data_IF_943975954881
#
_entry.id   IF_943975954881
#
_cell.length_a   1.000
_cell.length_b   1.000
_cell.length_c   1.000
_cell.angle_alpha   90.00
_cell.angle_beta   90.00
_cell.angle_gamma   90.00
#
_symmetry.space_group_name_H-M   'P 1'
#
loop_
_entity.id
_entity.type
_entity.pdbx_description
1 polymer ?
#
# COMPACT_ATOMS: atom_id res chain seq x y z
N UNK A 1 28.25 -29.07 -122.78
CA UNK A 1 27.12 -28.18 -122.53
C UNK A 1 26.14 -28.39 -121.89
N UNK A 2 25.18 -29.84 -122.21
CA UNK A 2 24.08 -30.15 -120.66
C UNK A 2 24.11 -30.43 -119.58
N UNK A 3 25.45 -30.44 -118.92
CA UNK A 3 25.87 -30.90 -117.66
C UNK A 3 25.97 -30.05 -116.75
N UNK A 4 26.06 -28.85 -117.15
CA UNK A 4 26.12 -27.76 -116.62
C UNK A 4 24.98 -26.95 -116.72
N UNK A 5 23.90 -27.28 -117.09
CA UNK A 5 22.97 -26.78 -116.81
C UNK A 5 21.97 -27.07 -115.97
N UNK A 6 21.97 -28.49 -116.22
CA UNK A 6 20.96 -29.11 -114.97
C UNK A 6 21.61 -28.95 -113.42
N UNK A 7 23.01 -28.72 -113.96
CA UNK A 7 23.87 -28.78 -112.33
C UNK A 7 23.41 -26.87 -111.83
N UNK A 8 23.15 -26.38 -112.71
CA UNK A 8 22.88 -24.74 -112.41
C UNK A 8 21.37 -24.70 -112.00
N UNK A 9 20.37 -25.68 -112.81
CA UNK A 9 18.81 -25.78 -112.20
C UNK A 9 19.03 -26.14 -111.02
N UNK A 10 19.61 -27.30 -110.70
CA UNK A 10 19.50 -27.80 -109.63
C UNK A 10 19.87 -27.43 -108.57
N UNK A 11 21.01 -26.64 -108.65
CA UNK A 11 21.48 -25.62 -107.46
C UNK A 11 20.11 -24.34 -107.35
N UNK A 12 20.14 -23.83 -108.04
CA UNK A 12 18.77 -22.72 -107.85
C UNK A 12 17.62 -22.94 -107.37
N UNK A 13 17.37 -24.61 -107.89
CA UNK A 13 15.94 -24.68 -107.44
C UNK A 13 16.46 -25.45 -105.43
N UNK A 14 17.23 -26.15 -105.33
CA UNK A 14 17.87 -26.20 -103.76
C UNK A 14 17.66 -24.89 -103.27
N UNK A 15 18.65 -23.76 -103.51
CA UNK A 15 18.41 -22.43 -102.76
C UNK A 15 17.10 -21.99 -102.62
N UNK A 16 16.20 -22.02 -103.60
CA UNK A 16 15.21 -21.86 -103.69
C UNK A 16 14.17 -22.74 -102.51
N UNK A 17 14.83 -23.94 -102.32
CA UNK A 17 13.67 -24.76 -101.50
C UNK A 17 14.17 -24.46 -100.24
N UNK A 18 15.53 -23.74 -100.06
CA UNK A 18 16.41 -23.67 -98.61
C UNK A 18 15.57 -22.29 -97.95
N UNK A 19 15.02 -21.01 -98.89
CA UNK A 19 14.37 -20.46 -98.71
C UNK A 19 13.16 -20.00 -97.94
N UNK A 20 12.38 -21.25 -97.70
CA UNK A 20 11.38 -21.68 -96.86
C UNK A 20 11.72 -21.69 -94.99
N UNK A 21 11.94 -20.22 -94.78
CA UNK A 21 12.23 -19.83 -93.47
C UNK A 21 10.85 -20.26 -93.19
N UNK A 22 10.83 -21.24 -91.63
CA UNK A 22 9.76 -21.19 -91.16
C UNK A 22 9.52 -20.24 -90.24
N UNK A 23 8.48 -19.74 -90.82
CA UNK A 23 7.89 -18.69 -90.42
C UNK A 23 7.31 -19.11 -89.13
N UNK A 24 7.62 -18.52 -87.72
CA UNK A 24 6.69 -18.61 -86.73
C UNK A 24 5.33 -18.23 -86.39
N UNK A 25 4.32 -18.62 -86.19
CA UNK A 25 2.92 -18.37 -86.17
C UNK A 25 2.94 -17.64 -85.07
N UNK A 26 3.16 -16.62 -85.14
CA UNK A 26 3.25 -15.73 -83.49
C UNK A 26 2.35 -14.48 -84.02
N UNK A 27 1.39 -14.02 -83.20
CA UNK A 27 0.70 -12.65 -83.70
C UNK A 27 1.10 -11.80 -82.98
N UNK A 28 1.67 -10.50 -83.48
CA UNK A 28 2.33 -9.25 -83.33
C UNK A 28 1.20 -8.12 -83.34
N UNK A 29 0.66 -7.62 -82.85
CA UNK A 29 -0.45 -6.57 -83.07
C UNK A 29 0.27 -5.10 -82.83
N UNK A 30 0.72 -4.10 -84.06
CA UNK A 30 1.51 -3.15 -83.55
C UNK A 30 3.01 -3.22 -83.18
N UNK A 31 3.23 -4.80 -83.23
CA UNK A 31 4.88 -5.26 -82.36
C UNK A 31 5.42 -5.98 -83.46
N UNK A 32 6.38 -5.02 -84.57
CA UNK A 32 7.12 -6.01 -85.47
C UNK A 32 7.94 -7.11 -85.39
N UNK A 33 8.47 -7.29 -83.88
CA UNK A 33 9.32 -8.63 -83.05
C UNK A 33 8.79 -8.81 -82.21
N UNK A 34 7.32 -9.71 -82.20
CA UNK A 34 7.07 -10.02 -81.11
C UNK A 34 7.90 -11.15 -80.29
N UNK A 35 8.01 -11.01 -78.67
CA UNK A 35 8.92 -11.89 -78.27
C UNK A 35 8.61 -12.85 -78.51
N UNK A 36 9.47 -14.11 -78.40
CA UNK A 36 9.73 -15.51 -78.94
C UNK A 36 9.36 -15.92 -77.44
N UNK A 37 8.96 -15.88 -76.76
CA UNK A 37 7.91 -16.52 -75.83
C UNK A 37 6.17 -16.40 -76.10
N UNK A 38 5.98 -15.30 -77.03
CA UNK A 38 4.74 -15.01 -77.03
C UNK A 38 3.95 -15.09 -78.09
N UNK A 39 2.63 -15.99 -77.78
CA UNK A 39 1.90 -16.53 -79.05
C UNK A 39 0.97 -15.05 -79.79
N UNK A 40 1.22 -14.23 -78.73
CA UNK A 40 0.37 -13.09 -78.73
C UNK A 40 1.34 -11.78 -77.76
N UNK A 41 1.79 -11.13 -79.25
CA UNK A 41 2.00 -10.03 -78.36
C UNK A 41 1.56 -8.60 -78.84
N UNK A 42 1.75 -7.58 -78.07
CA UNK A 42 0.44 -6.54 -78.20
C UNK A 42 1.03 -5.44 -77.73
N UNK A 43 1.98 -4.15 -78.45
CA UNK A 43 2.09 -2.92 -78.29
C UNK A 43 1.48 -1.48 -78.60
N UNK A 44 1.04 -0.88 -77.69
CA UNK A 44 0.65 0.38 -77.87
C UNK A 44 0.56 1.36 -76.40
N UNK A 45 0.68 2.52 -76.81
CA UNK A 45 1.00 3.44 -75.55
C UNK A 45 0.11 4.01 -75.14
N UNK A 46 -1.03 3.87 -75.69
CA UNK A 46 -1.92 4.53 -75.16
C UNK A 46 -3.88 3.58 -75.37
N UNK A 47 -3.70 2.36 -75.86
CA UNK A 47 -4.50 1.19 -76.02
C UNK A 47 -4.51 0.55 -74.91
N UNK A 48 -5.33 -0.28 -74.47
CA UNK A 48 -4.91 -1.89 -73.95
C UNK A 48 -5.84 -2.93 -74.28
N UNK A 49 -6.08 -4.16 -73.87
CA UNK A 49 -6.76 -5.22 -74.75
C UNK A 49 -7.93 -5.32 -73.64
N UNK A 50 -8.99 -5.71 -74.50
CA UNK A 50 -10.34 -6.09 -74.13
C UNK A 50 -10.30 -7.48 -74.21
N UNK A 51 -10.90 -8.18 -73.62
CA UNK A 51 -11.42 -9.51 -73.43
C UNK A 51 -12.60 -9.70 -73.88
N UNK A 52 -13.12 -10.72 -73.87
CA UNK A 52 -14.59 -11.50 -74.46
C UNK A 52 -15.35 -10.49 -72.92
N UNK A 53 -16.22 -9.65 -72.97
CA UNK A 53 -17.28 -8.88 -72.01
C UNK A 53 -18.61 -9.93 -72.45
N UNK A 54 -19.03 -10.58 -71.51
CA UNK A 54 -20.15 -11.22 -71.07
C UNK A 54 -20.49 -11.20 -70.03
N UNK A 55 -22.12 -11.41 -69.47
CA UNK A 55 -22.75 -11.32 -68.42
C UNK A 55 -22.77 -12.43 -67.97
N UNK A 56 -22.81 -12.37 -66.38
CA UNK A 56 -22.49 -13.75 -65.55
C UNK A 56 -23.53 -14.82 -66.38
N UNK A 57 -24.55 -14.95 -67.16
CA UNK A 57 -25.56 -15.69 -67.24
C UNK A 57 -24.54 -16.20 -68.62
N UNK A 58 -24.45 -15.26 -69.84
CA UNK A 58 -23.67 -15.43 -70.47
C UNK A 58 -22.47 -16.51 -70.59
N UNK A 59 -21.29 -16.06 -69.03
CA UNK A 59 -20.04 -16.97 -68.84
C UNK A 59 -20.40 -18.26 -68.89
N UNK A 60 -21.91 -18.28 -67.65
CA UNK A 60 -22.09 -20.02 -67.25
C UNK A 60 -22.56 -20.91 -68.74
N UNK A 61 -22.70 -20.11 -69.86
CA UNK A 61 -23.29 -20.99 -70.95
C UNK A 61 -21.88 -21.23 -71.72
N UNK A 62 -21.02 -21.04 -71.58
CA UNK A 62 -19.66 -21.58 -72.28
C UNK A 62 -19.35 -22.76 -72.65
N UNK A 63 -19.60 -23.32 -73.30
CA UNK A 63 -19.44 -25.25 -73.84
C UNK A 63 -17.60 -25.53 -73.34
N UNK A 64 -17.67 -26.52 -72.40
CA UNK A 64 -15.91 -27.05 -72.21
C UNK A 64 -15.48 -26.05 -71.88
N UNK A 65 -15.34 -24.66 -70.83
CA UNK A 65 -14.15 -23.53 -71.21
C UNK A 65 -12.74 -24.29 -70.56
N UNK A 66 -11.69 -24.19 -71.62
CA UNK A 66 -10.56 -24.41 -71.37
C UNK A 66 -10.05 -23.93 -69.99
N UNK A 67 -9.33 -24.51 -69.13
CA UNK A 67 -8.39 -24.04 -67.77
C UNK A 67 -7.43 -22.63 -68.16
N UNK A 68 -8.14 -21.65 -67.41
CA UNK A 68 -7.28 -20.52 -67.95
C UNK A 68 -8.00 -19.56 -69.21
N UNK A 69 -9.01 -19.51 -69.05
CA UNK A 69 -10.55 -18.79 -69.86
C UNK A 69 -10.37 -17.61 -69.42
N UNK A 70 -9.99 -16.70 -69.80
CA UNK A 70 -10.61 -15.14 -69.37
C UNK A 70 -11.42 -14.37 -69.94
N UNK A 71 -12.34 -13.98 -69.28
CA UNK A 71 -13.26 -13.14 -69.46
C UNK A 71 -13.83 -12.09 -68.49
N UNK A 72 -14.19 -10.63 -69.22
CA UNK A 72 -14.22 -9.69 -68.46
C UNK A 72 -16.27 -10.03 -68.32
N UNK A 73 -16.63 -9.81 -67.12
CA UNK A 73 -17.98 -9.98 -66.27
C UNK A 73 -18.87 -8.78 -66.06
N UNK A 74 -19.37 -8.07 -67.14
CA UNK A 74 -19.88 -6.96 -66.85
C UNK A 74 -20.79 -6.33 -66.06
N UNK A 75 -22.14 -7.32 -65.99
CA UNK A 75 -23.22 -7.27 -64.51
C UNK A 75 -22.63 -7.37 -63.74
N UNK A 76 -21.19 -7.91 -63.49
CA UNK A 76 -20.37 -7.72 -61.93
C UNK A 76 -19.24 -7.04 -62.08
N UNK A 77 -19.03 -6.37 -63.16
CA UNK A 77 -17.59 -5.45 -62.97
C UNK A 77 -16.61 -5.72 -62.94
N UNK A 78 -16.42 -7.26 -63.24
CA UNK A 78 -14.83 -8.05 -62.71
C UNK A 78 -14.45 -8.43 -63.73
N UNK A 79 -13.25 -8.83 -63.52
CA UNK A 79 -12.05 -10.52 -64.04
C UNK A 79 -12.85 -11.60 -63.63
N UNK A 80 -13.10 -12.30 -64.57
CA UNK A 80 -13.35 -13.96 -64.45
C UNK A 80 -11.87 -15.05 -65.41
N UNK A 81 -11.45 -16.08 -64.29
CA UNK A 81 -11.06 -17.00 -65.23
C UNK A 81 -11.85 -18.26 -64.66
N UNK A 82 -11.80 -19.47 -65.71
CA UNK A 82 -11.75 -20.57 -65.19
C UNK A 82 -10.97 -21.47 -64.69
N UNK A 83 -10.92 -22.29 -64.15
CA UNK A 83 -9.75 -22.86 -62.92
C UNK A 83 -9.25 -24.65 -63.49
N UNK A 84 -10.74 -25.13 -64.30
CA UNK A 84 -10.93 -26.15 -65.11
C UNK A 84 -12.23 -26.75 -64.16
N UNK A 85 -12.64 -26.22 -63.19
CA UNK A 85 -13.82 -26.72 -62.53
C UNK A 85 -15.10 -25.47 -62.44
N UNK A 86 -14.83 -24.57 -62.38
CA UNK A 86 -15.70 -23.24 -62.11
C UNK A 86 -15.28 -22.17 -62.47
N UNK A 87 -16.15 -21.01 -62.42
CA UNK A 87 -15.40 -19.93 -62.98
C UNK A 87 -15.38 -19.14 -61.19
N UNK A 88 -14.05 -18.68 -61.69
CA UNK A 88 -13.46 -17.96 -60.24
C UNK A 88 -13.19 -16.39 -61.02
N UNK A 89 -13.55 -15.33 -59.93
CA UNK A 89 -13.36 -14.10 -59.99
C UNK A 89 -11.77 -14.07 -59.73
N UNK A 90 -10.88 -13.16 -61.02
CA UNK A 90 -10.10 -12.61 -60.47
C UNK A 90 -9.45 -11.89 -59.01
N UNK A 91 -9.39 -12.05 -58.48
CA UNK A 91 -9.09 -11.08 -56.97
C UNK A 91 -9.11 -9.21 -57.35
N UNK A 92 -9.63 -8.42 -57.43
CA UNK A 92 -9.23 -7.24 -57.42
C UNK A 92 -8.89 -6.86 -56.25
N UNK A 93 -7.63 -7.41 -55.84
CA UNK A 93 -6.34 -6.61 -54.64
C UNK A 93 -6.59 -5.15 -55.47
N UNK A 94 -7.06 -4.56 -54.44
CA UNK A 94 -7.40 -3.06 -54.60
C UNK A 94 -6.59 -1.87 -54.22
N UNK A 95 -5.31 -2.65 -54.47
CA UNK A 95 -4.03 -1.77 -54.96
C UNK A 95 -4.69 -0.77 -55.58
N UNK A 96 -4.61 0.72 -55.24
CA UNK A 96 -4.97 1.97 -56.11
C UNK A 96 -3.44 1.91 -56.61
N UNK A 97 -3.75 1.96 -57.40
CA UNK A 97 -1.94 2.00 -58.53
C UNK A 97 -2.06 3.40 -58.63
N UNK A 98 -1.56 4.13 -57.17
CA UNK A 98 -1.57 5.45 -57.72
C UNK A 98 0.39 5.72 -58.27
N UNK A 99 -0.22 5.93 -59.65
CA UNK A 99 1.17 6.00 -60.50
C UNK A 99 1.59 7.53 -60.35
N UNK A 100 1.62 8.05 -58.87
CA UNK A 100 2.19 9.46 -58.65
C UNK A 100 2.75 9.95 -57.57
N UNK A 101 3.03 8.85 -56.37
CA UNK A 101 3.62 8.91 -55.42
C UNK A 101 4.93 7.87 -55.34
N UNK A 102 6.34 8.28 -55.10
CA UNK A 102 7.02 7.58 -55.61
C UNK A 102 7.48 6.87 -53.73
N UNK A 103 6.46 7.48 -52.88
CA UNK A 103 7.15 6.92 -51.44
C UNK A 103 5.86 5.68 -51.28
N UNK A 104 5.37 5.54 -52.07
CA UNK A 104 4.86 3.68 -52.36
C UNK A 104 5.30 2.77 -51.64
N UNK A 105 6.64 2.40 -52.09
CA UNK A 105 7.93 1.41 -51.40
C UNK A 105 8.09 1.64 -49.35
N UNK A 106 7.44 2.40 -48.72
CA UNK A 106 7.14 2.49 -47.59
C UNK A 106 5.73 1.97 -47.40
N UNK A 107 5.28 0.40 -46.82
CA UNK A 107 4.50 -0.27 -47.08
C UNK A 107 3.57 0.56 -45.75
N UNK A 108 2.52 1.13 -45.66
CA UNK A 108 1.52 1.80 -45.00
C UNK A 108 0.71 0.83 -44.87
N UNK A 109 0.54 -0.17 -43.53
CA UNK A 109 -0.78 -0.39 -43.50
C UNK A 109 -1.83 0.14 -43.05
N UNK A 110 -2.63 0.16 -44.10
CA UNK A 110 -3.72 0.80 -44.18
C UNK A 110 -5.09 -0.29 -44.19
N UNK A 111 -4.79 -1.06 -43.01
CA UNK A 111 -5.51 -1.98 -42.65
C UNK A 111 -7.30 -1.18 -42.17
N UNK A 112 -7.80 -1.33 -43.25
CA UNK A 112 -9.67 -0.64 -42.59
C UNK A 112 -10.30 -2.64 -42.21
N UNK A 113 -10.34 -2.46 -40.61
CA UNK A 113 -10.33 -3.52 -40.07
C UNK A 113 -11.96 -3.42 -39.51
N UNK A 114 -12.92 -4.19 -40.11
CA UNK A 114 -14.28 -4.25 -40.12
C UNK A 114 -14.10 -5.24 -38.50
N UNK A 115 -15.52 -5.16 -37.87
CA UNK A 115 -15.96 -5.24 -36.61
C UNK A 115 -15.80 -6.66 -36.19
N UNK A 116 -15.17 -7.90 -36.86
CA UNK A 116 -15.76 -8.90 -36.60
C UNK A 116 -14.00 -10.26 -36.74
N UNK A 117 -13.06 -9.38 -37.14
CA UNK A 117 -11.73 -9.70 -37.37
C UNK A 117 -10.67 -8.80 -36.30
N UNK A 118 -9.85 -10.08 -36.08
CA UNK A 118 -9.10 -9.96 -35.09
C UNK A 118 -7.71 -9.60 -35.96
N UNK A 119 -6.41 -7.68 -35.28
CA UNK A 119 -5.21 -7.56 -35.80
C UNK A 119 -4.49 -8.40 -34.62
N UNK A 120 -3.99 -8.63 -34.96
CA UNK A 120 -2.13 -9.24 -34.62
C UNK A 120 -1.38 -8.57 -35.25
N UNK A 121 -0.47 -7.57 -34.51
CA UNK A 121 0.82 -6.94 -35.06
C UNK A 121 1.69 -7.61 -34.30
N UNK A 122 2.60 -8.47 -34.96
CA UNK A 122 3.59 -9.37 -34.42
C UNK A 122 2.83 -11.17 -33.60
N UNK A 123 1.44 -11.32 -34.14
CA UNK A 123 0.93 -12.58 -33.90
C UNK A 123 0.13 -12.60 -35.01
N UNK A 124 -0.20 -13.92 -35.65
CA UNK A 124 -1.01 -14.71 -36.32
C UNK A 124 -1.95 -15.38 -35.95
N UNK A 125 -1.99 -15.53 -34.65
CA UNK A 125 -2.88 -16.22 -34.04
C UNK A 125 -3.85 -14.72 -32.68
N UNK A 126 -4.09 -13.28 -33.03
CA UNK A 126 -5.01 -12.67 -32.12
C UNK A 126 -5.90 -13.36 -31.11
N UNK A 127 -5.54 -13.24 -29.80
CA UNK A 127 -6.59 -13.58 -28.97
C UNK A 127 -7.79 -12.47 -28.74
N UNK A 128 -7.29 -11.09 -28.41
CA UNK A 128 -8.16 -9.99 -28.74
C UNK A 128 -8.55 -9.56 -29.72
N UNK A 129 -9.65 -8.37 -29.62
CA UNK A 129 -9.52 -7.70 -31.08
C UNK A 129 -8.49 -6.49 -31.18
N UNK A 130 -7.19 -6.44 -30.52
CA UNK A 130 -6.40 -5.98 -31.04
C UNK A 130 -5.47 -6.55 -30.00
N UNK A 131 -4.32 -7.68 -30.78
CA UNK A 131 -2.94 -8.04 -29.81
C UNK A 131 -1.68 -7.41 -30.92
N UNK A 132 -0.30 -7.18 -29.72
CA UNK A 132 0.54 -6.81 -30.41
C UNK A 132 1.48 -7.50 -29.18
N UNK A 133 2.04 -8.55 -30.09
CA UNK A 133 3.14 -9.19 -29.33
C UNK A 133 4.83 -8.23 -30.01
N UNK A 134 5.06 -7.68 -29.41
CA UNK A 134 6.24 -7.33 -29.02
C UNK A 134 6.23 -5.43 -28.69
N UNK A 135 7.01 -4.67 -28.97
CA UNK A 135 7.02 -3.13 -28.38
C UNK A 135 6.06 -2.39 -28.78
N UNK A 136 4.98 -2.03 -27.98
CA UNK A 136 3.87 -0.85 -28.51
C UNK A 136 4.39 0.72 -28.35
N UNK A 137 4.59 1.72 -28.85
CA UNK A 137 4.93 3.10 -28.86
C UNK A 137 3.31 3.65 -29.40
N UNK A 138 3.04 4.27 -28.48
CA UNK A 138 1.72 5.79 -28.92
C UNK A 138 2.05 6.90 -28.79
N UNK A 139 1.57 8.14 -29.56
CA UNK A 139 2.06 8.95 -29.45
C UNK A 139 3.53 9.78 -29.77
N UNK A 140 4.33 8.92 -30.26
CA UNK A 140 5.94 9.49 -30.10
C UNK A 140 6.48 8.18 -31.29
N UNK A 141 7.69 9.12 -31.95
CA UNK A 141 8.70 8.14 -32.66
C UNK A 141 9.85 7.21 -32.06
N UNK A 142 9.50 6.86 -30.78
CA UNK A 142 10.54 6.39 -30.11
C UNK A 142 10.09 4.28 -29.65
N UNK A 143 11.25 4.01 -29.79
CA UNK A 143 11.28 2.68 -30.02
C UNK A 143 10.67 2.67 -28.17
N UNK A 144 9.49 1.42 -27.48
CA UNK A 144 8.99 1.19 -26.81
C UNK A 144 10.06 -0.17 -25.92
N UNK A 145 10.08 0.16 -24.55
CA UNK A 145 10.91 -1.23 -24.24
C UNK A 145 10.20 -2.41 -24.12
N UNK A 146 11.45 -3.80 -24.27
CA UNK A 146 10.43 -5.00 -24.67
C UNK A 146 9.52 -5.69 -24.27
N UNK A 147 8.43 -6.12 -25.18
CA UNK A 147 7.44 -6.22 -24.56
C UNK A 147 6.90 -5.72 -23.95
N UNK A 148 6.74 -4.12 -23.79
CA UNK A 148 5.86 -2.95 -23.18
C UNK A 148 5.25 -2.29 -23.82
N UNK A 149 4.34 -1.41 -23.54
CA UNK A 149 3.94 -0.28 -24.09
C UNK A 149 4.37 1.49 -23.37
N UNK A 150 5.37 1.84 -24.38
CA UNK A 150 5.42 3.49 -24.44
C UNK A 150 4.19 4.48 -25.20
N UNK A 151 3.31 4.68 -23.64
CA UNK A 151 2.47 6.07 -24.49
C UNK A 151 2.76 7.50 -23.57
N UNK A 152 3.15 8.21 -24.97
CA UNK A 152 3.65 9.41 -24.80
C UNK A 152 2.14 10.37 -24.49
N UNK A 153 1.82 10.80 -23.48
CA UNK A 153 0.84 11.77 -23.43
C UNK A 153 -0.40 11.13 -21.52
N UNK A 154 -1.25 11.76 -21.74
CA UNK A 154 -2.27 11.24 -20.47
C UNK A 154 -2.51 9.93 -21.14
N UNK A 155 -2.66 8.75 -20.32
CA UNK A 155 -3.22 7.24 -20.47
C UNK A 155 -4.23 7.52 -19.51
N UNK A 156 -5.56 7.22 -20.28
CA UNK A 156 -7.31 7.23 -19.59
C UNK A 156 -7.16 5.62 -19.95
N UNK A 157 -7.63 4.74 -18.54
CA UNK A 157 -7.31 3.06 -18.82
C UNK A 157 -8.95 3.65 -18.16
N UNK A 158 -9.80 2.71 -18.71
CA UNK A 158 -11.19 2.50 -17.96
C UNK A 158 -12.52 3.40 -18.51
N UNK A 159 -13.81 2.96 -18.57
CA UNK A 159 -14.87 2.77 -19.10
C UNK A 159 -15.34 4.96 -19.23
N UNK A 160 -16.22 5.51 -20.08
CA UNK A 160 -17.17 6.26 -20.27
C UNK A 160 -17.81 5.67 -18.80
N UNK A 161 -19.13 6.83 -18.05
CA UNK A 161 -19.56 6.21 -16.61
C UNK A 161 -20.62 5.17 -17.27
N UNK A 162 -20.36 4.32 -17.07
CA UNK A 162 -21.56 3.18 -16.37
C UNK A 162 -22.01 3.38 -15.45
N UNK A 163 -23.07 3.29 -15.20
CA UNK A 163 -23.87 3.49 -13.54
C UNK A 163 -23.32 2.48 -12.82
N UNK A 164 -22.02 2.37 -12.21
CA UNK A 164 -21.71 0.92 -11.24
C UNK A 164 -19.99 1.14 -11.04
N UNK A 165 -19.62 1.39 -12.14
CA UNK A 165 -18.23 1.60 -11.80
C UNK A 165 -17.66 2.82 -11.68
N UNK A 166 -16.53 2.99 -10.78
CA UNK A 166 -16.42 4.45 -10.40
C UNK A 166 -14.80 4.57 -10.15
N UNK A 167 -13.59 3.38 -10.43
CA UNK A 167 -12.51 2.95 -10.90
C UNK A 167 -11.82 3.58 -11.91
N UNK A 168 -11.07 4.28 -12.00
CA UNK A 168 -10.52 5.02 -13.29
C UNK A 168 -8.96 4.25 -13.85
N UNK A 169 -8.54 2.99 -12.63
CA UNK A 169 -6.98 2.17 -12.76
C UNK A 169 -7.31 0.80 -11.58
N UNK A 170 -8.13 -0.28 -12.22
CA UNK A 170 -8.54 -1.71 -11.36
C UNK A 170 -6.40 -1.87 -11.86
N UNK A 171 -5.91 -2.99 -10.52
CA UNK A 171 -4.79 -3.49 -10.80
C UNK A 171 -4.79 -4.80 -9.95
N UNK A 172 -5.26 -5.89 -10.63
CA UNK A 172 -5.01 -7.40 -9.78
C UNK A 172 -4.19 -7.63 -9.19
N UNK A 173 -3.31 -6.73 -8.34
CA UNK A 173 -1.64 -6.78 -8.06
C UNK A 173 -1.32 -6.01 -7.40
N UNK A 174 -0.12 -5.83 -7.24
CA UNK A 174 0.82 -4.68 -6.62
C UNK A 174 1.30 -3.76 -7.61
N UNK A 175 1.05 -2.42 -7.24
CA UNK A 175 1.23 -1.07 -8.26
C UNK A 175 2.45 -0.64 -7.54
N UNK A 176 3.91 -1.29 -8.09
CA UNK A 176 5.09 -0.53 -8.41
C UNK A 176 5.57 1.01 -9.06
N UNK A 177 5.22 1.94 -8.50
CA UNK A 177 5.52 3.34 -8.31
C UNK A 177 7.05 3.64 -7.96
N UNK A 178 7.71 3.99 -9.11
CA UNK A 178 8.71 4.42 -9.25
C UNK A 178 8.63 6.06 -8.61
N UNK A 179 7.27 6.87 -8.69
CA UNK A 179 7.11 7.72 -8.44
C UNK A 179 6.06 8.01 -7.77
N UNK A 180 5.25 9.00 -7.60
CA UNK A 180 4.50 9.49 -6.48
C UNK A 180 2.70 8.90 -6.67
N UNK A 181 2.23 8.16 -5.95
CA UNK A 181 0.81 7.58 -6.14
C UNK A 181 0.29 8.85 -5.66
N UNK A 182 -0.48 9.59 -6.07
CA UNK A 182 -1.83 10.67 -6.22
C UNK A 182 -3.05 10.11 -5.92
N UNK A 183 -3.72 11.02 -4.64
CA UNK A 183 -5.10 10.87 -4.36
C UNK A 183 -5.86 12.43 -4.14
N UNK A 184 -6.92 12.94 -5.19
CA UNK A 184 -7.13 14.48 -5.27
C UNK A 184 -5.83 15.06 -5.07
N UNK A 185 -4.56 15.28 -6.54
CA UNK A 185 -3.79 16.31 -6.46
C UNK A 185 -2.58 15.70 -5.15
N UNK A 186 -2.83 15.37 -4.11
CA UNK A 186 -1.99 14.92 -3.19
C UNK A 186 -1.29 13.74 -3.13
N UNK A 187 -0.30 14.03 -2.59
CA UNK A 187 0.77 12.42 -2.08
C UNK A 187 -0.49 11.48 -1.49
N UNK A 188 -0.27 10.22 -1.68
CA UNK A 188 -0.99 9.27 -0.84
C UNK A 188 -0.35 9.22 1.39
N UNK A 189 1.10 9.39 1.01
CA UNK A 189 1.54 9.44 1.86
C UNK A 189 2.54 10.80 1.87
N UNK A 190 1.56 11.56 2.36
CA UNK A 190 2.94 13.46 2.49
C UNK A 190 3.98 12.91 2.87
N UNK A 191 5.60 13.98 2.80
CA UNK A 191 5.98 13.89 3.38
C UNK A 191 6.16 14.44 4.96
N UNK A 192 6.95 14.27 5.22
CA UNK A 192 6.41 14.32 6.94
C UNK A 192 5.37 13.17 7.49
N UNK A 193 5.16 12.27 6.88
CA UNK A 193 4.17 11.55 7.60
C UNK A 193 5.01 10.83 8.62
N UNK A 194 4.27 10.53 9.71
CA UNK A 194 5.11 9.59 10.91
C UNK A 194 4.35 8.11 10.73
N UNK A 195 4.78 7.04 11.06
CA UNK A 195 5.04 5.73 10.95
C UNK A 195 4.98 4.65 11.96
N UNK A 196 4.39 4.36 12.67
CA UNK A 196 5.09 2.90 13.40
C UNK A 196 5.80 1.74 12.58
N UNK A 197 6.70 1.12 12.76
CA UNK A 197 7.89 0.36 11.98
C UNK A 197 8.19 -1.14 12.63
N UNK A 198 8.10 -1.82 12.78
CA UNK A 198 8.76 -3.49 13.14
C UNK A 198 9.67 -4.10 12.36
N UNK A 199 10.28 -3.20 11.35
CA UNK A 199 10.79 -3.97 10.16
C UNK A 199 12.65 -3.97 10.26
N UNK A 200 13.29 -3.54 9.29
CA UNK A 200 14.76 -3.32 9.62
C UNK A 200 14.57 -1.61 9.53
N UNK A 201 15.84 -1.48 9.92
CA UNK A 201 16.30 -0.33 11.06
C UNK A 201 17.51 0.64 10.32
N UNK A 202 17.91 0.13 9.60
CA UNK A 202 19.21 0.38 8.74
C UNK A 202 18.96 1.62 8.30
N UNK A 203 19.76 3.01 8.20
CA UNK A 203 19.69 3.95 7.54
C UNK A 203 19.35 4.12 6.14
N UNK A 204 20.29 3.15 5.45
CA UNK A 204 20.34 3.08 4.41
C UNK A 204 19.36 2.52 3.50
N UNK A 205 19.09 1.61 4.16
CA UNK A 205 17.70 0.81 3.66
C UNK A 205 16.52 1.46 3.52
N UNK A 206 16.11 2.29 4.85
CA UNK A 206 14.92 2.98 5.07
C UNK A 206 14.94 4.22 3.74
N UNK A 207 16.08 4.63 4.10
CA UNK A 207 16.77 5.92 3.13
C UNK A 207 16.43 5.50 1.45
N UNK A 208 16.44 4.25 1.24
CA UNK A 208 16.57 3.54 -0.05
C UNK A 208 15.30 3.19 -0.42
N UNK A 209 13.81 3.11 0.59
CA UNK A 209 12.57 2.97 -0.13
C UNK A 209 12.18 4.04 0.44
N UNK A 210 12.93 5.42 0.77
CA UNK A 210 12.24 6.65 0.82
C UNK A 210 11.48 7.21 2.01
N UNK A 211 12.30 6.40 3.57
CA UNK A 211 12.24 6.73 4.63
C UNK A 211 13.53 6.97 5.46
N UNK A 212 13.26 7.96 6.76
CA UNK A 212 13.92 8.05 7.72
C UNK A 212 13.43 7.35 8.97
N UNK A 213 14.67 7.10 9.56
CA UNK A 213 14.12 6.90 11.07
C UNK A 213 13.98 8.20 12.27
N UNK A 214 13.32 7.83 12.94
CA UNK A 214 13.07 9.10 13.74
C UNK A 214 13.62 9.20 15.29
N UNK A 215 14.81 9.26 14.87
CA UNK A 215 16.00 9.50 16.12
C UNK A 215 16.51 11.17 16.05
N UNK A 216 16.53 11.94 15.25
CA UNK A 216 16.80 13.69 15.25
C UNK A 216 17.51 13.40 14.25
N UNK A 217 17.64 12.74 13.32
CA UNK A 217 18.62 12.59 11.55
C UNK A 217 18.52 13.60 10.90
N UNK A 218 19.09 14.26 10.04
CA UNK A 218 18.47 15.31 9.37
C UNK A 218 19.08 14.13 8.01
N UNK A 219 17.69 14.23 6.72
CA UNK A 219 17.63 13.00 5.90
C UNK A 219 17.67 14.40 4.77
N UNK A 220 18.63 14.37 3.55
CA UNK A 220 18.79 15.28 2.31
C UNK A 220 17.50 14.20 1.73
N UNK A 221 16.46 15.83 1.03
CA UNK A 221 15.48 15.53 0.32
C UNK A 221 16.28 15.02 -0.80
N UNK A 222 15.55 14.13 -2.16
CA UNK A 222 16.05 13.53 -3.12
C UNK A 222 15.24 14.49 -4.55
N UNK A 223 14.74 15.41 -3.72
CA UNK A 223 13.44 16.66 -5.46
C UNK A 223 14.21 18.19 -4.99
N UNK A 224 15.38 18.06 -3.87
CA UNK A 224 15.75 18.99 -4.21
C UNK A 224 14.93 20.04 -3.30
N UNK A 225 14.58 20.04 -2.61
CA UNK A 225 13.10 20.32 -1.37
C UNK A 225 14.37 20.54 -0.43
N UNK A 226 13.91 21.31 0.85
CA UNK A 226 14.30 21.69 2.19
C UNK A 226 14.51 19.77 2.95
N UNK A 227 15.84 19.92 3.65
CA UNK A 227 16.00 18.64 4.29
C UNK A 227 15.58 18.02 4.98
N UNK A 228 14.57 17.39 5.57
CA UNK A 228 13.98 16.73 6.48
C UNK A 228 14.75 16.14 7.95
N UNK A 229 14.48 16.97 9.05
CA UNK A 229 15.31 17.25 10.06
C UNK A 229 14.35 15.95 10.74
N UNK A 230 14.11 14.72 11.02
CA UNK A 230 13.13 14.01 11.81
C UNK A 230 13.39 13.96 13.53
N UNK A 231 12.35 14.24 14.02
CA UNK A 231 12.13 14.48 15.20
C UNK A 231 12.98 13.30 16.00
N UNK A 232 13.69 13.40 17.01
CA UNK A 232 13.95 11.83 17.96
C UNK A 232 12.92 11.70 19.16
N UNK A 233 12.57 10.47 18.64
CA UNK A 233 11.09 10.00 19.32
C UNK A 233 11.59 8.39 20.03
N UNK A 234 12.96 8.52 20.03
CA UNK A 234 13.06 7.16 21.28
C UNK A 234 13.20 7.22 22.71
N UNK A 235 11.97 6.69 22.85
CA UNK A 235 11.56 6.47 24.25
C UNK A 235 10.81 7.34 24.83
N UNK A 236 10.39 8.14 24.06
CA UNK A 236 9.15 8.65 24.11
C UNK A 236 7.62 8.43 23.57
N UNK A 237 6.80 8.78 24.65
CA UNK A 237 5.07 9.22 24.16
C UNK A 237 4.94 10.19 23.49
N UNK A 238 3.53 9.76 22.19
CA UNK A 238 3.13 10.90 21.45
C UNK A 238 2.07 11.63 22.40
N UNK A 239 1.93 12.78 22.34
CA UNK A 239 0.90 13.49 22.61
C UNK A 239 0.11 14.10 21.15
N UNK A 240 -1.23 14.61 21.23
CA UNK A 240 -1.92 15.18 20.46
C UNK A 240 -1.24 16.55 20.52
N UNK A 241 -1.20 17.34 19.54
CA UNK A 241 -1.18 18.66 18.97
C UNK A 241 -2.20 19.61 19.55
N UNK A 242 -1.76 21.28 20.25
CA UNK A 242 -2.73 21.96 20.42
C UNK A 242 -2.95 22.13 21.76
N UNK A 243 -4.08 22.92 22.12
CA UNK A 243 -4.01 23.71 24.06
C UNK A 243 -5.21 23.34 23.96
N UNK A 244 -5.69 22.82 25.24
CA UNK A 244 -6.31 22.32 26.21
C UNK A 244 -6.90 22.49 27.29
N UNK A 245 -7.46 22.56 28.48
CA UNK A 245 -7.11 22.19 29.57
C UNK A 245 -6.84 20.85 30.62
N UNK A 246 -5.55 21.16 30.99
CA UNK A 246 -5.41 19.95 31.99
C UNK A 246 -6.53 19.16 32.77
N UNK A 247 -6.52 18.45 32.55
CA UNK A 247 -7.96 17.42 33.22
C UNK A 247 -7.41 16.53 34.39
N UNK A 248 -8.09 15.85 35.50
CA UNK A 248 -7.49 15.48 36.79
C UNK A 248 -9.12 14.64 36.57
N UNK A 249 -8.40 12.73 36.94
CA UNK A 249 -9.62 12.36 36.89
C UNK A 249 -10.26 12.26 38.64
N UNK A 250 -11.24 12.40 39.54
CA UNK A 250 -11.08 12.62 40.23
C UNK A 250 -11.94 10.71 40.79
N UNK A 251 -12.14 10.41 41.98
CA UNK A 251 -12.14 9.60 42.18
C UNK A 251 -13.59 9.01 42.05
N UNK A 252 -14.61 9.54 41.71
CA UNK A 252 -15.99 9.70 41.62
C UNK A 252 -16.29 9.40 39.81
N UNK A 253 -15.28 9.39 39.11
CA UNK A 253 -15.32 9.56 37.97
C UNK A 253 -15.21 10.69 37.32
N UNK A 254 -15.37 11.52 37.34
CA UNK A 254 -15.87 13.12 37.37
C UNK A 254 -14.36 13.74 36.60
N UNK A 255 -14.00 14.81 35.96
CA UNK A 255 -13.55 15.48 35.48
C UNK A 255 -13.07 16.70 36.51
N UNK A 256 -11.81 17.40 36.72
CA UNK A 256 -11.78 18.45 37.29
C UNK A 256 -10.44 19.37 35.98
N UNK A 257 -11.04 20.61 35.60
CA UNK A 257 -9.95 21.04 34.74
C UNK A 257 -9.61 22.14 35.41
N UNK A 258 -7.71 21.99 35.08
CA UNK A 258 -7.04 22.94 35.42
C UNK A 258 -6.35 24.04 34.96
N UNK A 259 -5.63 24.84 34.70
CA UNK A 259 -4.97 25.23 33.35
C UNK A 259 -4.28 24.84 32.00
N UNK A 260 -4.40 25.62 31.63
CA UNK A 260 -4.30 25.03 29.80
C UNK A 260 -2.90 24.80 29.64
N UNK A 261 -2.82 23.46 28.89
CA UNK A 261 -1.70 23.18 28.39
C UNK A 261 -1.66 23.09 27.07
N UNK A 262 -0.21 23.32 26.68
CA UNK A 262 -0.06 23.81 24.83
C UNK A 262 1.00 22.70 24.72
N UNK A 263 0.53 21.92 23.26
CA UNK A 263 1.10 20.81 22.75
C UNK A 263 1.57 21.32 21.60
N UNK A 264 2.96 21.62 20.93
CA UNK A 264 3.50 22.42 19.33
C UNK A 264 4.19 21.43 18.83
N UNK A 265 3.72 21.66 17.50
CA UNK A 265 4.79 20.49 16.80
C UNK A 265 6.37 20.85 16.72
N UNK A 266 7.10 19.76 16.92
CA UNK A 266 8.00 19.89 17.25
C UNK A 266 9.03 20.41 18.63
N UNK A 267 8.05 20.39 19.52
CA UNK A 267 8.15 20.81 20.63
C UNK A 267 8.98 19.63 21.43
N UNK A 268 10.14 19.85 22.00
CA UNK A 268 10.59 18.52 22.94
C UNK A 268 10.33 18.70 24.04
N UNK A 269 9.54 18.81 24.86
CA UNK A 269 8.91 18.40 25.89
C UNK A 269 9.91 17.22 26.99
N UNK A 270 9.77 17.73 27.99
CA UNK A 270 11.34 17.00 28.73
C UNK A 270 10.35 15.36 29.29
N UNK A 271 9.99 14.76 28.35
CA UNK A 271 9.75 12.91 28.36
C UNK A 271 11.08 12.48 28.63
N UNK A 272 11.43 12.34 30.04
CA UNK A 272 12.42 11.63 30.84
C UNK A 272 12.17 9.67 30.99
N UNK A 273 12.89 9.01 30.38
CA UNK A 273 12.43 7.60 30.89
C UNK A 273 12.27 6.99 31.95
N UNK A 274 12.56 8.15 32.92
CA UNK A 274 12.88 8.15 34.85
C UNK A 274 12.38 9.47 35.43
N UNK A 275 11.65 9.08 36.34
CA UNK A 275 11.62 10.21 37.18
C UNK A 275 11.95 10.19 38.58
N UNK A 276 12.65 11.01 39.04
CA UNK A 276 12.86 11.22 40.95
C UNK A 276 11.32 11.51 41.50
N UNK A 277 11.05 10.86 42.10
CA UNK A 277 10.06 11.29 42.86
C UNK A 277 10.67 11.79 44.18
N UNK A 278 9.91 13.71 44.40
CA UNK A 278 10.39 14.64 45.46
C UNK A 278 9.14 14.18 46.33
N UNK A 279 9.58 14.00 47.69
CA UNK A 279 8.65 14.41 48.85
C UNK A 279 7.30 15.28 48.43
N UNK A 280 7.38 16.55 47.89
CA UNK A 280 6.59 17.04 47.50
C UNK A 280 5.66 16.41 46.25
N UNK A 281 5.77 15.58 45.34
CA UNK A 281 5.55 14.67 43.95
C UNK A 281 4.52 13.74 45.02
N UNK A 282 5.30 13.13 45.90
CA UNK A 282 4.15 11.82 46.30
C UNK A 282 2.50 12.17 46.70
N UNK A 283 1.99 11.56 46.30
CA UNK A 283 0.33 11.63 47.04
C UNK A 283 0.04 12.18 47.77
N UNK A 284 -0.56 12.73 48.53
CA UNK A 284 -1.67 12.33 50.04
C UNK A 284 -1.71 11.45 50.06
N UNK A 285 -1.38 10.65 50.90
CA UNK A 285 -1.33 9.39 51.89
C UNK A 285 -1.43 9.84 53.34
N UNK A 286 -2.59 8.85 53.64
CA UNK A 286 -2.88 9.10 55.61
C UNK A 286 -2.28 7.85 55.95
N UNK A 287 -1.10 7.30 57.18
CA UNK A 287 -1.21 6.73 57.76
C UNK A 287 -2.24 6.06 58.90
N UNK A 288 -2.70 5.14 58.79
CA UNK A 288 -3.94 5.01 59.92
C UNK A 288 -3.26 4.26 61.02
N UNK A 289 -2.73 5.05 62.27
CA UNK A 289 -2.76 4.19 63.31
C UNK A 289 -3.38 3.87 64.53
N UNK A 290 -4.11 3.08 63.98
CA UNK A 290 -5.37 2.35 65.07
C UNK A 290 -4.88 1.63 66.06
N UNK A 291 -4.81 2.62 67.21
CA UNK A 291 -4.32 1.72 68.43
C UNK A 291 -5.99 1.16 68.95
N UNK A 292 -6.61 -0.34 68.67
CA UNK A 292 -7.98 -0.19 68.67
C UNK A 292 -7.91 -0.17 70.43
N UNK A 293 -8.58 1.18 70.80
CA UNK A 293 -9.66 1.20 71.46
C UNK A 293 -10.90 1.48 71.24
N UNK A 294 -12.07 0.35 71.89
CA UNK A 294 -13.43 0.66 71.45
C UNK A 294 -13.76 2.20 72.29
N UNK A 295 -14.90 2.92 71.45
CA UNK A 295 -15.39 4.00 71.76
C UNK A 295 -14.89 5.08 72.38
N UNK A 296 -14.83 5.92 71.03
CA UNK A 296 -15.19 7.59 70.71
C UNK A 296 -15.20 8.41 72.13
N UNK A 297 -14.89 8.79 73.34
CA UNK A 297 -15.01 9.85 73.72
C UNK A 297 -13.51 10.46 74.60
N UNK A 298 -13.09 11.76 74.55
CA UNK A 298 -12.29 12.90 74.60
C UNK A 298 -11.72 12.44 75.51
N UNK A 299 -11.17 11.24 76.21
CA UNK A 299 -10.27 11.06 77.61
C UNK A 299 -10.50 9.73 77.28
N UNK A 300 -9.19 9.50 76.89
CA UNK A 300 -8.85 8.19 76.43
C UNK A 300 -7.80 7.67 77.82
N UNK A 301 -8.90 6.73 78.26
CA UNK A 301 -8.58 5.85 79.81
C UNK A 301 -8.68 4.06 79.47
N UNK A 302 -7.54 3.21 79.33
CA UNK A 302 -7.14 2.17 79.33
C UNK A 302 -7.11 1.92 80.12
N UNK A 303 -8.20 0.97 80.68
CA UNK A 303 -8.24 0.27 82.47
C UNK A 303 -7.23 -0.82 82.56
N UNK A 304 -6.28 -0.33 83.56
CA UNK A 304 -5.55 -2.12 84.42
C UNK A 304 -6.62 -2.17 85.25
N UNK A 305 -7.49 -3.74 85.31
CA UNK A 305 -8.22 -4.25 86.30
C UNK A 305 -7.30 -5.05 86.90
N UNK A 306 -6.85 -5.18 88.09
CA UNK A 306 -6.26 -5.64 88.92
C UNK A 306 -7.29 -6.47 89.67
N UNK A 307 -7.83 -7.74 89.68
CA UNK A 307 -8.61 -8.66 90.27
C UNK A 307 -7.88 -8.85 91.71
N UNK A 308 -7.97 -8.53 92.62
CA UNK A 308 -7.94 -8.70 94.69
C UNK A 308 -8.11 -10.02 94.36
N UNK A 309 -7.88 -11.18 94.05
CA UNK A 309 -8.57 -12.45 95.01
C UNK A 309 -7.57 -12.45 96.44
N UNK A 310 -8.75 -11.80 97.32
CA UNK A 310 -8.45 -11.95 98.63
C UNK A 310 -9.65 -11.81 99.48
N UNK A 311 -9.52 -13.38 100.15
CA UNK A 311 -11.43 -13.04 100.71
C UNK A 311 -11.23 -12.22 102.33
N UNK A 312 -12.32 -11.77 102.36
CA UNK A 312 -12.47 -10.60 103.20
C UNK A 312 -12.33 -10.92 104.50
N UNK A 313 -11.19 -12.07 105.06
CA UNK A 313 -11.32 -12.50 106.41
C UNK A 313 -9.43 -12.29 106.74
N UNK A 314 -8.65 -11.92 106.30
CA UNK A 314 -7.32 -11.79 106.79
C UNK A 314 -6.90 -10.17 107.70
N UNK A 315 -7.91 -9.59 107.89
CA UNK A 315 -7.29 -8.30 108.92
C UNK A 315 -7.60 -8.09 110.19
N UNK A 316 -8.25 -9.86 110.61
CA UNK A 316 -8.49 -9.85 111.93
C UNK A 316 -8.37 -11.42 112.40
N UNK A 317 -7.14 -11.94 112.40
CA UNK A 317 -6.54 -12.91 113.03
C UNK A 317 -5.24 -12.74 113.94
N UNK A 318 -5.85 -12.44 115.09
CA UNK A 318 -4.76 -12.31 115.99
C UNK A 318 -4.67 -13.88 116.46
N UNK A 319 -3.62 -14.70 116.57
CA UNK A 319 -3.50 -15.66 116.97
C UNK A 319 -3.07 -15.77 118.59
N UNK A 320 -4.17 -15.88 119.32
CA UNK A 320 -4.19 -16.42 120.39
C UNK A 320 -3.14 -16.65 121.63
N UNK A 321 -3.64 -15.46 122.70
CA UNK A 321 -3.69 -15.24 124.39
C UNK A 321 -3.99 -14.99 125.26
N UNK A 322 -5.18 -15.01 125.44
CA UNK A 322 -6.28 -14.65 126.75
C UNK A 322 -6.34 -12.96 126.93
N UNK A 323 -7.77 -12.78 126.89
CA UNK A 323 -8.53 -11.67 127.98
C UNK A 323 -7.53 -10.16 127.59
N UNK A 324 -8.75 -9.00 127.41
CA UNK A 324 -10.07 -8.93 127.36
C UNK A 324 -10.42 -8.14 126.21
N UNK A 325 -11.32 -7.77 125.56
CA UNK A 325 -11.97 -7.47 124.47
C UNK A 325 -11.31 -5.51 123.98
N UNK A 326 -10.13 -6.33 123.02
CA UNK A 326 -9.92 -4.83 122.08
C UNK A 326 -11.16 -5.00 121.06
N UNK A 327 -11.99 -5.04 120.92
CA UNK A 327 -12.36 -4.44 119.90
C UNK A 327 -12.23 -2.90 119.71
N UNK A 328 -11.33 -2.45 118.72
CA UNK A 328 -11.02 -1.52 118.08
C UNK A 328 -12.25 -0.62 118.15
N UNK A 329 -12.70 0.25 119.59
CA UNK A 329 -13.99 1.00 118.86
C UNK A 329 -13.12 2.18 118.75
N UNK A 330 -12.97 2.35 117.40
CA UNK A 330 -12.58 3.79 116.84
C UNK A 330 -13.79 4.62 116.73
N UNK A 331 -13.58 5.50 117.63
CA UNK A 331 -14.64 6.78 117.21
C UNK A 331 -14.67 6.95 115.77
N UNK A 332 -16.02 7.31 115.12
CA UNK A 332 -16.23 7.65 113.85
C UNK A 332 -15.36 8.14 113.11
N UNK A 333 -14.46 9.08 113.47
CA UNK A 333 -13.58 10.06 113.03
C UNK A 333 -12.24 9.36 113.23
N UNK A 334 -11.51 8.57 114.25
CA UNK A 334 -10.28 7.88 114.18
C UNK A 334 -10.41 6.94 113.01
N UNK A 335 -11.12 6.19 112.82
CA UNK A 335 -11.41 4.98 111.78
C UNK A 335 -11.34 5.22 110.65
N UNK A 336 -12.24 6.74 109.96
CA UNK A 336 -12.17 7.19 108.82
C UNK A 336 -11.02 8.08 108.10
N UNK A 337 -10.38 8.45 109.37
CA UNK A 337 -8.62 9.25 108.96
C UNK A 337 -8.08 8.14 108.43
N UNK A 338 -7.66 7.18 109.09
CA UNK A 338 -6.59 5.88 109.31
C UNK A 338 -7.26 5.29 107.74
N UNK A 339 -8.51 4.56 107.38
CA UNK A 339 -9.27 4.49 106.30
C UNK A 339 -8.72 5.10 104.90
N UNK A 340 -9.17 6.53 105.48
CA UNK A 340 -8.26 8.04 104.19
C UNK A 340 -7.15 7.97 104.00
N UNK A 341 -6.18 7.70 105.50
CA UNK A 341 -4.69 7.71 104.87
C UNK A 341 -4.39 6.33 104.17
N UNK A 342 -4.78 5.28 104.50
CA UNK A 342 -4.37 4.08 103.89
C UNK A 342 -4.85 4.35 102.07
N UNK A 343 -6.17 4.62 101.64
CA UNK A 343 -7.23 5.08 100.35
C UNK A 343 -6.23 5.80 99.94
N UNK A 344 -5.74 7.45 100.57
CA UNK A 344 -4.84 8.11 99.81
C UNK A 344 -3.04 7.01 100.02
N UNK A 345 -2.74 6.88 100.75
CA UNK A 345 -1.37 6.28 100.56
C UNK A 345 -1.43 5.21 99.09
N UNK A 346 -2.53 4.57 98.73
CA UNK A 346 -2.61 3.59 97.74
C UNK A 346 -3.14 4.16 96.28
N UNK A 347 -3.71 5.56 96.19
CA UNK A 347 -3.99 6.68 95.65
C UNK A 347 -2.61 6.85 95.07
N UNK A 348 -1.89 7.51 96.45
CA UNK A 348 -0.45 7.92 95.93
C UNK A 348 0.57 6.93 95.38
N UNK A 349 0.32 5.92 96.25
CA UNK A 349 1.47 5.41 95.00
C UNK A 349 1.15 4.62 93.85
N UNK A 350 -0.09 5.08 93.80
CA UNK A 350 -0.79 4.55 92.22
C UNK A 350 -0.65 5.10 91.26
N UNK A 351 -0.35 6.50 91.79
CA UNK A 351 -0.58 7.79 90.61
C UNK A 351 1.28 8.39 90.21
N UNK A 352 1.82 7.43 91.93
CA UNK A 352 3.56 7.18 91.39
C UNK A 352 3.91 6.27 90.33
N UNK A 353 3.30 5.19 90.30
CA UNK A 353 3.54 3.90 89.24
C UNK A 353 2.86 4.38 87.78
N UNK A 354 1.96 4.69 87.72
CA UNK A 354 1.20 5.20 86.51
C UNK A 354 1.70 6.37 85.70
N UNK A 355 2.74 5.76 84.92
CA UNK A 355 3.70 7.23 84.23
C UNK A 355 2.85 6.76 83.03
N UNK A 356 2.35 7.97 82.41
CA UNK A 356 1.99 8.31 81.18
C UNK A 356 2.66 7.77 80.16
N UNK A 357 2.09 6.08 79.78
CA UNK A 357 2.88 5.49 78.53
C UNK A 357 2.58 6.40 77.11
N UNK A 358 3.76 6.89 76.79
CA UNK A 358 4.06 7.70 75.53
C UNK A 358 4.21 6.55 74.79
N UNK A 359 2.97 6.49 73.74
CA UNK A 359 3.59 5.53 72.41
C UNK A 359 4.14 6.38 71.48
N UNK A 360 4.93 6.14 71.50
CA UNK A 360 5.87 7.15 70.20
C UNK A 360 6.13 6.10 68.70
N UNK A 361 5.24 6.44 67.61
CA UNK A 361 5.39 6.09 66.56
C UNK A 361 6.00 6.65 65.45
N UNK A 362 7.23 6.39 65.21
CA UNK A 362 8.04 6.55 64.47
C UNK A 362 8.05 6.37 62.99
N UNK A 363 7.14 6.47 62.10
CA UNK A 363 6.91 6.08 60.99
C UNK A 363 8.28 7.12 59.83
N UNK A 364 8.99 5.99 59.44
CA UNK A 364 10.60 6.55 58.45
C UNK A 364 10.19 6.74 56.90
N UNK A 365 10.21 7.70 56.30
CA UNK A 365 10.57 7.71 54.78
C UNK A 365 10.62 6.19 54.44
N UNK A 366 10.37 5.45 54.29
CA UNK A 366 11.35 4.38 53.47
C UNK A 366 11.31 4.29 52.27
N UNK A 367 11.64 5.01 51.62
CA UNK A 367 11.87 4.52 49.93
C UNK A 367 13.04 4.23 49.43
N UNK A 368 13.68 3.70 48.78
CA UNK A 368 15.05 3.70 48.27
C UNK A 368 15.68 4.53 47.63
N UNK A 369 14.77 5.78 47.52
CA UNK A 369 14.90 6.93 46.64
C UNK A 369 15.44 6.88 44.98
N UNK A 370 15.34 5.51 44.35
CA UNK A 370 15.55 4.87 43.27
C UNK A 370 14.32 5.52 42.25
N UNK A 371 14.90 6.20 41.23
CA UNK A 371 13.76 6.45 40.05
C UNK A 371 13.47 5.09 39.83
N UNK A 372 12.05 5.28 38.96
CA UNK A 372 11.25 3.84 38.90
C UNK A 372 10.62 4.39 37.48
N UNK A 373 10.66 3.12 36.85
CA UNK A 373 9.77 3.27 35.70
C UNK A 373 8.30 3.46 35.27
N UNK A 374 8.15 4.62 34.94
CA UNK A 374 6.49 4.92 35.09
C UNK A 374 6.01 4.82 33.48
N UNK A 375 6.16 3.89 32.60
CA UNK A 375 5.66 3.40 31.47
C UNK A 375 5.15 2.17 32.24
N UNK A 376 3.89 1.52 31.44
CA UNK A 376 2.91 0.70 31.41
C UNK A 376 4.07 -0.39 30.06
N UNK A 377 4.05 -1.73 30.83
CA UNK A 377 4.23 -2.76 29.78
C UNK A 377 4.29 -2.30 28.54
N UNK A 378 5.21 -2.54 27.69
CA UNK A 378 5.15 -1.68 26.16
C UNK A 378 5.82 -2.87 25.34
N UNK A 379 5.47 -2.71 23.71
CA UNK A 379 6.49 -3.58 23.00
C UNK A 379 6.84 -2.17 21.75
N UNK A 380 7.82 -2.81 21.44
CA UNK A 380 9.03 -1.51 21.16
C UNK A 380 8.96 -1.76 19.31
N UNK A 381 8.66 -0.40 19.14
CA UNK A 381 8.50 -0.25 17.51
C UNK A 381 9.62 0.97 17.23
N UNK A 382 9.69 0.92 16.05
CA UNK A 382 10.60 2.56 15.21
C UNK A 382 9.06 3.65 15.11
N UNK A 383 9.62 4.40 15.35
CA UNK A 383 9.12 5.64 14.18
C UNK A 383 9.51 6.06 13.18
N UNK A 384 9.08 5.87 11.90
CA UNK A 384 9.99 6.05 10.66
C UNK A 384 8.83 7.89 10.06
N UNK A 385 9.78 8.26 9.35
CA UNK A 385 9.02 9.45 8.96
C UNK A 385 9.50 9.37 7.40
N UNK A 386 8.67 9.96 6.18
CA UNK A 386 8.64 9.62 5.12
C UNK A 386 9.20 10.74 4.50
N UNK A 387 10.04 10.81 3.89
CA UNK A 387 10.98 11.93 3.23
C UNK A 387 10.45 12.34 2.12
#
# INVERSE_FOLDING_TARGET
MKNSRILKTTLIALTLCLQFSIGHAQVGINQPTPDSSAILDLKSDNKGLLIPRLTSSEIQLIPNPAEGLLCYCTDLSIFCYFNGTDWMALPAWGWKLNLGDPSANGQKISAHIYPDTKVGIGSNTPQSKLTVVGNLAVGADVVAQADGAYIKGQVKIGNAPDAGDTEKLEVDGNINASGRIRTYGYDLLPKGAIIMWSGNTDKIYLKSIGWGLCDGTEYAAADGTANVVSPDLRGRFIVGYGTRPERTLNQDGSYTNGPNITYSIGASTIGVDKVKITEAQMPLHNHDNNTLNDQKTATDTHKHTWNFVGNTRDIFDNDGSGSEDNCITLGDKAAADFLQTEIDNINTNMNKYMVNNIHNHTIYPRGNNLAHENRPPYYVLAYIIKL
#
